data_IF_345789075740
#
_entry.id   IF_345789075740
#
_cell.length_a   1.000
_cell.length_b   1.000
_cell.length_c   1.000
_cell.angle_alpha   90.00
_cell.angle_beta   90.00
_cell.angle_gamma   90.00
#
_symmetry.space_group_name_H-M   'P 1'
#
loop_
_entity.id
_entity.type
_entity.pdbx_description
1 polymer ?
#
# COMPACT_ATOMS: atom_id res chain seq x y z
N UNK A 1 -22.04 -14.55 14.05
CA UNK A 1 -21.77 -13.63 12.64
C UNK A 1 -20.81 -13.87 11.99
N UNK A 2 -20.55 -13.91 11.07
CA UNK A 2 -19.10 -14.23 10.42
C UNK A 2 -19.00 -12.67 9.75
N UNK A 3 -18.04 -12.18 10.09
CA UNK A 3 -17.10 -11.33 9.46
C UNK A 3 -15.65 -11.11 8.89
N UNK A 4 -15.84 -10.27 8.37
CA UNK A 4 -14.44 -9.94 7.40
C UNK A 4 -13.78 -8.58 8.15
N UNK A 5 -12.23 -8.35 8.17
CA UNK A 5 -11.86 -7.41 8.16
C UNK A 5 -11.63 -6.79 6.62
N UNK A 6 -12.24 -6.07 6.76
CA UNK A 6 -11.44 -4.51 5.22
C UNK A 6 -10.60 -3.65 5.53
N UNK A 7 -9.80 -3.56 4.53
CA UNK A 7 -8.84 -2.43 4.71
C UNK A 7 -8.94 -1.90 3.08
N UNK A 8 -9.59 -0.54 3.42
CA UNK A 8 -10.03 0.03 2.05
C UNK A 8 -8.59 1.75 2.12
N UNK A 9 -7.18 1.70 1.36
CA UNK A 9 -6.84 2.44 1.37
C UNK A 9 -8.00 3.64 1.15
N UNK A 10 -6.85 5.02 1.42
CA UNK A 10 -7.76 6.12 0.91
C UNK A 10 -7.87 6.46 -0.32
N UNK A 11 -8.03 7.55 -1.12
CA UNK A 11 -8.19 7.87 -2.46
C UNK A 11 -6.56 8.32 -2.76
N UNK A 12 -6.11 9.57 -1.82
CA UNK A 12 -4.62 9.84 -1.51
C UNK A 12 -3.56 8.79 -1.54
N UNK A 13 -4.29 7.56 -0.76
CA UNK A 13 -2.92 6.40 -0.82
C UNK A 13 -2.88 5.13 -1.67
N UNK A 14 -4.08 5.03 -2.24
CA UNK A 14 -3.87 4.75 -3.98
C UNK A 14 -3.64 5.64 -4.74
N UNK A 15 -3.58 6.68 -4.84
CA UNK A 15 -2.70 7.36 -5.84
C UNK A 15 -1.53 7.02 -6.27
N UNK A 16 -1.10 7.25 -4.55
CA UNK A 16 0.68 7.65 -4.23
C UNK A 16 1.30 6.25 -4.45
N UNK A 17 0.61 5.01 -4.00
CA UNK A 17 1.22 3.73 -4.20
C UNK A 17 0.87 3.50 -5.76
N UNK A 18 -0.02 3.74 -6.61
CA UNK A 18 -0.32 3.66 -8.02
C UNK A 18 0.95 4.34 -9.14
N UNK A 19 1.63 5.65 -8.35
CA UNK A 19 2.45 6.15 -8.96
C UNK A 19 3.85 5.70 -8.60
N UNK A 20 3.63 5.23 -7.60
CA UNK A 20 5.33 4.66 -6.75
C UNK A 20 5.57 3.10 -7.66
N UNK A 21 4.56 2.27 -7.49
CA UNK A 21 4.55 1.11 -8.15
C UNK A 21 4.78 1.31 -9.32
N UNK A 22 4.07 2.06 -10.94
CA UNK A 22 4.20 2.14 -11.85
C UNK A 22 5.65 2.87 -11.70
N UNK A 23 6.13 3.64 -11.67
CA UNK A 23 7.42 3.63 -11.54
C UNK A 23 8.66 3.03 -11.41
N UNK A 24 8.82 2.75 -10.43
CA UNK A 24 9.33 1.12 -9.94
C UNK A 24 9.39 -0.09 -10.79
N UNK A 25 8.22 0.08 -11.27
CA UNK A 25 8.10 -1.35 -12.74
C UNK A 25 9.00 -0.57 -14.16
N UNK A 26 8.16 0.41 -14.23
CA UNK A 26 9.24 0.61 -15.65
C UNK A 26 10.78 1.06 -15.51
N UNK A 27 11.26 1.17 -13.90
CA UNK A 27 12.77 1.08 -13.80
C UNK A 27 13.66 0.11 -14.03
N UNK A 28 12.62 -1.19 -13.58
CA UNK A 28 12.95 -2.67 -13.26
C UNK A 28 12.95 -3.29 -14.80
N UNK A 29 11.52 -2.65 -15.75
CA UNK A 29 11.64 -2.61 -17.26
C UNK A 29 13.14 -2.12 -18.07
N UNK A 30 12.90 -0.94 -17.51
CA UNK A 30 14.04 -0.35 -18.47
C UNK A 30 15.50 -0.82 -18.12
N UNK A 31 15.74 -1.13 -17.23
CA UNK A 31 17.02 -2.13 -16.45
C UNK A 31 17.02 -3.43 -16.86
N UNK A 32 16.53 -4.23 -17.78
CA UNK A 32 16.12 -5.55 -18.15
C UNK A 32 16.34 -6.20 -17.03
N UNK A 33 15.27 -5.90 -15.72
CA UNK A 33 14.85 -6.57 -14.82
C UNK A 33 13.66 -6.99 -14.63
N UNK A 34 13.21 -8.37 -14.14
CA UNK A 34 12.00 -8.78 -14.10
C UNK A 34 10.97 -8.26 -12.79
N UNK A 35 9.97 -7.22 -13.07
CA UNK A 35 9.63 -6.09 -12.17
C UNK A 35 9.00 -7.67 -10.93
N UNK A 36 9.53 -6.83 -9.46
CA UNK A 36 9.56 -7.21 -7.98
C UNK A 36 7.93 -7.08 -7.57
N UNK A 37 7.31 -6.54 -7.98
CA UNK A 37 6.00 -5.88 -7.63
C UNK A 37 6.14 -4.83 -6.10
N UNK A 38 4.90 -4.90 -4.79
CA UNK A 38 5.05 -3.88 -3.77
C UNK A 38 5.10 -4.76 -2.97
N UNK A 39 5.77 -4.63 -1.73
CA UNK A 39 5.32 -5.34 -0.15
C UNK A 39 4.58 -3.26 0.15
N UNK A 40 3.24 -3.84 0.76
CA UNK A 40 2.67 -2.80 1.21
C UNK A 40 2.50 -3.66 2.71
N UNK A 41 2.71 -2.42 3.87
CA UNK A 41 2.45 -2.49 5.51
C UNK A 41 1.46 -1.44 5.57
N UNK A 42 0.14 -1.95 5.97
CA UNK A 42 -0.39 -1.41 7.26
C UNK A 42 -0.63 -1.48 8.19
N UNK A 43 -0.70 -0.67 9.53
CA UNK A 43 -0.11 -0.27 10.74
C UNK A 43 -1.43 0.06 11.56
N UNK A 44 -1.93 -0.68 12.27
CA UNK A 44 -3.08 -0.21 12.41
C UNK A 44 -2.64 0.07 14.37
N UNK A 45 -3.40 1.18 14.66
CA UNK A 45 -3.54 1.80 15.96
C UNK A 45 -4.51 2.15 16.69
N UNK A 46 -4.48 2.82 17.79
CA UNK A 46 -5.86 3.60 18.31
C UNK A 46 -6.18 4.90 17.62
N UNK A 47 -4.47 5.86 17.01
CA UNK A 47 -5.15 6.83 16.23
C UNK A 47 -5.67 6.42 14.58
N UNK A 48 -5.71 5.44 13.93
CA UNK A 48 -5.35 5.35 12.50
C UNK A 48 -5.20 4.16 12.34
N UNK A 49 -5.37 4.08 10.81
CA UNK A 49 -4.54 3.45 10.24
C UNK A 49 -3.54 3.56 8.73
N UNK A 50 -2.28 3.61 9.07
CA UNK A 50 -1.47 4.21 8.00
C UNK A 50 -0.92 2.93 7.11
N UNK A 51 -0.58 3.68 5.72
CA UNK A 51 -0.32 2.73 4.86
C UNK A 51 1.07 3.12 4.56
N UNK A 52 2.01 2.16 4.38
CA UNK A 52 3.22 2.73 3.88
C UNK A 52 4.02 0.89 2.93
N UNK A 53 5.60 1.57 2.74
CA UNK A 53 6.23 0.77 1.62
C UNK A 53 7.30 0.84 2.39
N UNK A 54 8.50 -0.07 2.27
CA UNK A 54 9.69 -0.40 2.56
C UNK A 54 10.37 -0.29 1.30
N UNK A 55 10.91 0.96 0.59
CA UNK A 55 11.75 1.27 -0.46
C UNK A 55 13.28 0.77 -0.22
N UNK A 56 14.51 1.11 -0.82
CA UNK A 56 15.51 0.69 -1.00
C UNK A 56 16.24 1.63 0.20
N UNK A 57 16.07 1.84 1.29
CA UNK A 57 16.55 2.50 2.31
C UNK A 57 15.70 3.89 2.54
N UNK A 58 14.39 3.60 2.38
CA UNK A 58 13.77 4.75 2.92
C UNK A 58 12.50 4.11 2.68
N UNK A 59 11.35 4.15 3.99
CA UNK A 59 9.85 4.68 4.16
C UNK A 59 9.52 5.34 3.13
N UNK A 60 8.13 4.83 2.47
CA UNK A 60 7.84 5.43 1.22
C UNK A 60 6.06 5.66 1.95
N UNK A 61 5.26 6.51 2.64
CA UNK A 61 4.60 6.51 2.73
C UNK A 61 3.35 7.51 1.97
N UNK A 62 1.93 6.32 1.95
CA UNK A 62 1.27 6.45 1.19
C UNK A 62 0.25 7.45 1.58
N UNK A 63 -0.13 7.05 3.00
CA UNK A 63 -0.90 8.13 3.78
C UNK A 63 -2.19 6.99 4.34
N UNK A 64 -3.38 6.93 4.59
CA UNK A 64 -4.03 6.50 5.72
C UNK A 64 -5.43 5.33 4.74
N UNK A 65 -5.57 4.26 5.72
CA UNK A 65 -6.63 3.72 5.31
C UNK A 65 -7.69 3.50 6.29
N UNK A 66 -8.97 3.10 5.81
CA UNK A 66 -10.51 2.99 6.50
C UNK A 66 -9.86 1.14 6.54
N UNK A 67 -10.80 1.10 7.85
CA UNK A 67 -10.60 -0.12 8.79
C UNK A 67 -11.63 -0.68 9.01
N UNK A 68 -12.76 -1.54 8.41
CA UNK A 68 -14.42 -1.91 9.02
C UNK A 68 -14.83 -3.57 8.64
N UNK A 69 -15.20 -3.59 9.63
CA UNK A 69 -15.66 -5.41 9.39
C UNK A 69 -17.33 -4.99 8.34
N UNK A 70 -16.97 -6.34 7.79
CA UNK A 70 -18.05 -6.51 6.58
C UNK A 70 -18.90 -7.99 6.91
N UNK A 71 -19.91 -7.99 6.91
CA UNK A 71 -20.87 -9.51 6.84
C UNK A 71 -20.31 -10.10 5.94
N UNK A 72 -20.03 -11.29 6.14
CA UNK A 72 -20.18 -12.51 5.42
C UNK A 72 -21.38 -13.06 4.67
#
# INVERSE_FOLDING_TARGET
MKQKLVIELSEEATEKYLNWITAQTEAEVDADCEPSGALIMVELSSLGAEVYAQGNKKTIEFGDANVFLKDC
#
